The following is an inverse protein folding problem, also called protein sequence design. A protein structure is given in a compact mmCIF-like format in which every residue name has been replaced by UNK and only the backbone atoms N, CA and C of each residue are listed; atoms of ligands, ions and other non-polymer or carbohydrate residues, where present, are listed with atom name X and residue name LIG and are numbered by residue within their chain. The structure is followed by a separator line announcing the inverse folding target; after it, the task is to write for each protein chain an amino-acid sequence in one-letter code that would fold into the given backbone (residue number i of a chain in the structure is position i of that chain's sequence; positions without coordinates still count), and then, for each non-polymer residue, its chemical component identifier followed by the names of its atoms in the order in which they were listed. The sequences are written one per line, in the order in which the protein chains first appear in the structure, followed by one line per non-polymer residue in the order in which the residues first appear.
data_IF_376462309398
#
_entry.id   IF_376462309398
#
_cell.length_a   1.000
_cell.length_b   1.000
_cell.length_c   1.000
_cell.angle_alpha   90.00
_cell.angle_beta   90.00
_cell.angle_gamma   90.00
#
_symmetry.space_group_name_H-M   'P 1'
#
loop_
_entity.id
_entity.type
_entity.pdbx_description
1 polymer ?
#
# COMPACT_ATOMS: atom_id res chain seq x y z
N UNK A 1 42.60 41.37 -50.87
CA UNK A 1 41.87 41.88 -50.27
C UNK A 1 40.47 41.24 -49.82
N UNK A 2 41.03 41.27 -48.30
CA UNK A 2 39.55 41.32 -47.63
C UNK A 2 38.75 40.16 -47.28
N UNK A 3 38.57 39.59 -46.62
CA UNK A 3 37.85 40.03 -45.04
C UNK A 3 37.42 39.01 -44.39
N UNK A 4 38.55 38.45 -43.30
CA UNK A 4 37.61 39.17 -42.05
C UNK A 4 36.06 38.58 -41.65
N UNK A 5 35.72 37.74 -41.24
CA UNK A 5 34.51 36.97 -41.04
C UNK A 5 34.73 36.27 -39.89
N UNK A 6 35.03 36.74 -38.70
CA UNK A 6 34.52 37.00 -37.85
C UNK A 6 32.95 36.34 -37.53
N UNK A 7 33.56 34.28 -37.27
CA UNK A 7 32.68 33.52 -36.86
C UNK A 7 32.26 33.98 -35.68
N UNK A 8 31.30 34.30 -35.26
CA UNK A 8 30.55 34.68 -33.93
C UNK A 8 30.18 33.13 -33.67
N UNK A 9 31.20 33.04 -32.69
CA UNK A 9 30.80 31.50 -31.62
C UNK A 9 29.67 31.82 -30.65
N UNK A 10 28.28 31.96 -31.22
CA UNK A 10 27.51 31.75 -30.12
C UNK A 10 27.32 30.94 -29.40
N UNK A 11 28.14 30.58 -28.38
CA UNK A 11 28.56 29.82 -27.39
C UNK A 11 27.09 30.35 -26.39
N UNK A 12 26.03 29.41 -26.50
CA UNK A 12 25.10 29.37 -25.60
C UNK A 12 25.08 28.41 -24.82
N UNK A 13 26.31 28.56 -23.90
CA UNK A 13 25.79 27.90 -22.69
C UNK A 13 24.42 27.55 -22.08
N UNK A 14 23.98 26.62 -23.02
CA UNK A 14 22.63 25.74 -22.13
C UNK A 14 22.94 25.44 -21.23
N UNK A 15 22.91 25.87 -19.99
CA UNK A 15 22.91 25.59 -18.56
C UNK A 15 21.40 24.92 -17.98
N UNK A 16 21.59 23.50 -18.42
CA UNK A 16 20.87 22.62 -18.02
C UNK A 16 20.95 22.99 -16.47
N UNK A 17 20.14 23.59 -15.71
CA UNK A 17 19.36 23.77 -14.43
C UNK A 17 18.68 21.97 -14.02
N UNK A 18 19.87 20.68 -14.16
CA UNK A 18 19.00 19.90 -13.56
C UNK A 18 18.17 19.81 -12.15
N UNK A 19 16.81 20.01 -12.35
CA UNK A 19 16.25 20.28 -11.35
C UNK A 19 16.34 19.08 -10.88
N UNK A 20 16.96 18.59 -9.80
CA UNK A 20 16.75 17.53 -8.84
C UNK A 20 15.57 18.25 -8.48
N UNK A 21 14.09 17.47 -8.87
CA UNK A 21 12.92 17.89 -8.09
C UNK A 21 13.14 17.07 -6.67
N UNK A 22 13.50 17.58 -5.50
CA UNK A 22 13.58 17.07 -4.59
C UNK A 22 12.00 16.66 -4.27
N UNK A 23 11.30 15.68 -4.35
CA UNK A 23 10.00 15.11 -3.92
C UNK A 23 10.18 14.33 -2.70
N UNK A 24 10.43 15.64 -1.94
CA UNK A 24 10.18 15.41 -0.28
C UNK A 24 9.01 15.83 0.04
N UNK A 25 7.95 14.14 -0.50
CA UNK A 25 6.83 13.96 0.00
C UNK A 25 6.98 14.78 1.61
N UNK A 26 6.39 15.60 2.07
CA UNK A 26 6.30 15.62 3.76
C UNK A 26 4.72 14.70 3.52
N UNK A 27 5.13 13.77 4.13
CA UNK A 27 4.16 12.88 4.60
C UNK A 27 3.46 13.38 5.95
N UNK A 28 2.07 13.06 5.66
CA UNK A 28 1.82 13.50 7.25
C UNK A 28 2.64 13.37 8.42
N UNK A 29 2.59 13.58 9.70
CA UNK A 29 3.60 13.13 11.05
C UNK A 29 2.45 12.34 11.40
N UNK A 30 3.01 10.51 10.96
CA UNK A 30 2.62 9.73 11.58
C UNK A 30 4.06 8.35 12.10
N UNK A 31 4.45 9.19 12.90
CA UNK A 31 5.71 9.26 13.73
C UNK A 31 5.65 7.48 14.31
N UNK A 32 4.54 7.91 15.35
CA UNK A 32 4.24 6.64 15.89
C UNK A 32 3.86 5.30 14.93
N UNK A 33 3.18 5.47 13.97
CA UNK A 33 2.80 4.40 13.70
C UNK A 33 4.20 3.69 12.22
N UNK A 34 4.55 4.72 11.80
CA UNK A 34 5.66 4.64 11.38
C UNK A 34 7.00 3.82 11.90
N UNK A 35 6.88 4.47 13.38
CA UNK A 35 8.15 2.73 13.76
C UNK A 35 7.67 2.03 14.49
N UNK A 36 6.20 1.67 14.64
CA UNK A 36 5.53 0.54 14.59
C UNK A 36 6.00 -0.66 13.30
N UNK A 37 5.89 0.12 12.14
CA UNK A 37 6.03 -0.41 10.75
C UNK A 37 7.02 -0.34 10.50
N UNK A 38 8.37 0.03 10.84
CA UNK A 38 9.48 0.08 10.82
C UNK A 38 10.37 -1.05 11.75
N UNK A 39 9.43 -1.70 12.87
CA UNK A 39 9.90 -2.77 13.86
C UNK A 39 9.93 -3.67 12.93
N UNK A 40 9.62 -4.09 12.04
CA UNK A 40 9.47 -5.20 11.39
C UNK A 40 8.81 -6.30 12.41
N UNK A 41 8.05 -6.30 13.06
CA UNK A 41 7.42 -7.00 14.11
C UNK A 41 5.94 -6.93 13.02
N UNK A 42 5.29 -6.47 12.44
CA UNK A 42 3.67 -6.06 12.14
C UNK A 42 4.01 -6.18 10.42
N UNK A 43 3.21 -7.12 9.86
CA UNK A 43 3.43 -6.50 8.45
C UNK A 43 2.48 -5.47 7.91
N UNK A 44 3.30 -4.71 6.88
CA UNK A 44 2.27 -3.49 6.95
C UNK A 44 2.33 -3.27 4.92
N UNK A 45 1.60 -2.21 4.23
CA UNK A 45 1.33 -2.34 2.73
C UNK A 45 2.22 -2.63 2.43
N UNK A 46 3.39 -2.08 2.75
CA UNK A 46 4.90 -1.96 1.89
C UNK A 46 5.02 -3.90 2.12
N UNK A 47 4.99 -4.85 2.67
CA UNK A 47 5.12 -5.87 2.49
C UNK A 47 4.57 -6.81 2.01
N UNK A 48 3.46 -5.70 1.21
CA UNK A 48 2.86 -6.68 -0.20
C UNK A 48 3.58 -7.43 -1.59
N UNK A 49 3.75 -8.60 -1.46
CA UNK A 49 4.41 -9.08 -2.91
C UNK A 49 3.64 -8.67 -3.98
N UNK A 50 4.98 -8.30 -4.86
CA UNK A 50 3.96 -8.06 -6.63
C UNK A 50 3.97 -9.08 -7.48
N UNK A 51 4.18 -10.58 -6.72
CA UNK A 51 3.67 -11.32 -7.45
C UNK A 51 2.87 -11.27 -8.03
N UNK A 52 2.02 -11.94 -9.33
CA UNK A 52 0.65 -12.14 -10.05
C UNK A 52 -0.40 -12.88 -8.80
N UNK A 53 0.54 -13.78 -8.55
CA UNK A 53 -0.24 -14.71 -7.77
C UNK A 53 -0.77 -13.65 -6.25
N UNK A 54 0.01 -13.46 -5.57
CA UNK A 54 -0.22 -12.42 -4.42
C UNK A 54 -1.41 -11.20 -4.78
N UNK A 55 -0.83 -10.84 -5.74
CA UNK A 55 -1.62 -9.53 -6.12
C UNK A 55 -3.54 -9.90 -6.25
N UNK A 56 -3.49 -11.33 -7.02
CA UNK A 56 -4.69 -11.77 -7.20
C UNK A 56 -5.49 -12.33 -6.06
N UNK A 57 -4.81 -12.88 -5.26
CA UNK A 57 -5.33 -13.12 -3.86
C UNK A 57 -5.69 -11.81 -2.88
N UNK A 58 -5.05 -10.65 -2.66
CA UNK A 58 -5.43 -9.64 -2.23
C UNK A 58 -6.88 -9.02 -3.25
N UNK A 59 -6.55 -8.96 -3.94
CA UNK A 59 -7.55 -8.38 -5.15
C UNK A 59 -9.23 -9.07 -5.44
N UNK A 60 -8.95 -10.67 -4.85
CA UNK A 60 -9.98 -11.42 -4.59
C UNK A 60 -10.79 -11.04 -3.31
N UNK A 61 -9.97 -11.18 -2.67
CA UNK A 61 -10.42 -10.60 -0.76
C UNK A 61 -11.06 -9.50 -1.00
N UNK A 62 -10.38 -8.06 -1.60
CA UNK A 62 -10.87 -7.03 -1.61
C UNK A 62 -12.14 -6.83 -2.71
N UNK A 63 -12.06 -7.91 -3.35
CA UNK A 63 -13.64 -7.64 -3.73
C UNK A 63 -14.68 -8.44 -3.41
N UNK A 64 -14.54 -9.51 -2.22
CA UNK A 64 -15.67 -10.13 -1.37
C UNK A 64 -16.01 -9.36 -0.25
N UNK A 65 -14.98 -8.57 0.40
CA UNK A 65 -15.57 -7.81 1.47
C UNK A 65 -16.27 -6.58 0.54
N UNK A 66 -16.11 -6.07 -0.61
CA UNK A 66 -16.66 -4.87 -1.24
C UNK A 66 -18.12 -5.35 -1.77
N UNK A 67 -18.40 -6.48 -1.70
CA UNK A 67 -19.60 -7.14 -2.02
C UNK A 67 -20.57 -7.37 -1.17
N UNK A 68 -20.20 -7.61 0.57
CA UNK A 68 -20.78 -7.87 1.10
C UNK A 68 -21.77 -6.32 1.86
N UNK A 69 -22.67 -7.06 1.91
CA UNK A 69 -24.06 -5.54 2.03
C UNK A 69 -23.78 -5.50 3.26
N UNK A 70 -23.50 -6.84 4.62
CA UNK A 70 -23.57 -6.41 6.26
C UNK A 70 -22.15 -5.79 6.63
N UNK A 71 -20.91 -5.98 5.85
CA UNK A 71 -19.89 -5.26 6.57
C UNK A 71 -19.90 -3.45 6.91
N UNK A 72 -19.75 -3.04 7.87
CA UNK A 72 -19.39 -1.73 7.90
C UNK A 72 -18.45 -1.13 6.72
N UNK A 73 -18.39 0.50 6.80
CA UNK A 73 -17.69 1.17 5.69
C UNK A 73 -15.82 0.61 6.18
N UNK A 74 -15.82 0.42 7.61
CA UNK A 74 -14.42 0.36 8.58
C UNK A 74 -13.81 -1.11 8.31
N UNK A 75 -14.73 -1.80 8.36
CA UNK A 75 -14.42 -3.70 7.68
C UNK A 75 -14.32 -3.34 6.09
N UNK A 76 -14.45 -3.15 5.27
CA UNK A 76 -14.11 -2.91 3.87
C UNK A 76 -12.96 -2.52 3.62
N UNK A 77 -12.50 -1.20 4.79
CA UNK A 77 -11.19 -0.50 4.54
C UNK A 77 -10.32 -1.10 4.95
N UNK A 78 -10.36 -2.72 5.58
CA UNK A 78 -8.89 -3.01 6.54
C UNK A 78 -8.18 -3.04 5.21
N UNK A 79 -6.77 -3.30 6.28
CA UNK A 79 -5.43 -3.48 5.01
C UNK A 79 -5.35 -5.15 5.00
N UNK A 80 -5.09 -5.28 3.60
CA UNK A 80 -5.17 -7.02 3.31
C UNK A 80 -3.42 -7.37 2.93
N UNK A 81 -2.80 -7.93 3.01
CA UNK A 81 -1.32 -7.79 2.96
C UNK A 81 -1.23 -9.32 2.29
N UNK A 82 -0.73 -9.42 1.08
CA UNK A 82 -0.35 -10.98 0.83
C UNK A 82 0.73 -11.17 0.34
N UNK A 83 1.71 -11.75 0.68
CA UNK A 83 3.16 -12.30 0.73
C UNK A 83 3.58 -13.88 0.82
N UNK A 84 3.89 -14.23 -0.47
CA UNK A 84 4.26 -15.77 -0.87
C UNK A 84 2.99 -16.93 0.54
N UNK A 85 1.80 -16.63 -0.55
CA UNK A 85 0.14 -16.96 -0.12
C UNK A 85 -0.20 -16.98 1.43
N UNK A 86 0.63 -16.06 1.99
CA UNK A 86 0.16 -15.69 3.57
C UNK A 86 -0.27 -14.14 3.51
N UNK A 87 -1.25 -14.64 3.80
CA UNK A 87 -2.74 -12.84 4.23
C UNK A 87 -2.73 -12.63 4.95
N UNK A 88 -2.15 -11.85 5.46
CA UNK A 88 -3.02 -10.98 7.00
C UNK A 88 -3.73 -9.64 6.73
N UNK A 89 -4.55 -9.71 7.97
CA UNK A 89 -5.72 -8.97 7.56
C UNK A 89 -5.30 -8.18 8.68
N UNK A 90 -5.40 -6.76 8.64
CA UNK A 90 -5.67 -5.73 9.33
C UNK A 90 -6.11 -4.72 9.17
N UNK A 91 -6.19 -3.84 10.71
CA UNK A 91 -7.70 -2.88 10.70
C UNK A 91 -8.51 -3.29 11.96
N UNK A 92 -9.22 -2.11 11.58
CA UNK A 92 -10.25 -2.26 13.25
C UNK A 92 -11.52 -2.69 12.62
N UNK A 93 -12.47 -2.99 13.09
CA UNK A 93 -13.75 -3.66 12.80
C UNK A 93 -14.41 -3.20 14.56
N UNK A 94 -15.75 -3.44 13.84
CA UNK A 94 -17.02 -2.95 14.47
C UNK A 94 -17.23 -3.88 15.68
N UNK A 95 -17.34 -5.12 15.35
CA UNK A 95 -17.89 -6.21 16.29
C UNK A 95 -17.23 -7.80 15.89
N UNK A 96 -17.10 -8.14 17.40
CA UNK A 96 -16.62 -9.89 16.74
C UNK A 96 -17.14 -10.52 15.39
N UNK A 97 -18.45 -10.31 15.30
CA UNK A 97 -19.25 -10.77 14.69
C UNK A 97 -18.94 -10.68 12.39
N UNK A 98 -18.10 -9.36 12.87
CA UNK A 98 -17.84 -8.61 11.04
C UNK A 98 -16.16 -9.67 11.39
N UNK A 99 -15.41 -8.89 12.13
CA UNK A 99 -14.20 -10.12 12.19
C UNK A 99 -14.33 -11.60 11.99
N UNK A 100 -14.91 -11.99 12.55
CA UNK A 100 -15.50 -13.50 12.12
C UNK A 100 -15.83 -13.91 10.39
N UNK A 101 -16.63 -12.64 10.21
CA UNK A 101 -17.07 -12.70 8.72
C UNK A 101 -16.31 -12.53 7.71
N UNK A 102 -15.28 -11.35 8.28
CA UNK A 102 -13.82 -11.25 7.32
C UNK A 102 -13.30 -12.54 7.07
N UNK A 103 -12.68 -13.02 8.17
CA UNK A 103 -11.93 -14.16 8.21
C UNK A 103 -12.59 -15.48 7.49
N UNK A 104 -14.09 -15.56 7.35
CA UNK A 104 -13.96 -16.51 6.32
C UNK A 104 -14.49 -16.19 5.46
N UNK A 105 -15.26 -14.40 4.69
CA UNK A 105 -14.55 -14.19 3.92
C UNK A 105 -13.16 -14.32 2.44
N UNK A 106 -12.50 -13.79 3.67
CA UNK A 106 -10.74 -14.09 3.11
C UNK A 106 -10.37 -15.22 2.58
N UNK A 107 -11.11 -16.58 3.76
CA UNK A 107 -10.13 -17.61 3.42
C UNK A 107 -11.32 -18.49 1.97
N UNK A 108 -12.68 -18.01 1.76
CA UNK A 108 -13.25 -18.45 0.67
C UNK A 108 -12.87 -17.73 -0.47
N UNK A 109 -11.69 -16.59 -0.21
CA UNK A 109 -11.11 -15.81 -1.64
C UNK A 109 -10.39 -16.31 -2.25
N UNK A 110 -9.03 -16.72 -1.01
CA UNK A 110 -8.26 -16.59 -0.43
C UNK A 110 -7.68 -18.48 -1.48
N UNK A 111 -8.66 -18.78 -1.71
CA UNK A 111 -8.19 -20.55 -2.10
C UNK A 111 -7.22 -21.35 -1.75
N UNK A 112 -7.25 -20.93 -0.26
CA UNK A 112 -6.18 -22.08 0.51
C UNK A 112 -5.06 -21.28 1.14
N UNK A 113 -4.71 -20.12 0.84
CA UNK A 113 -3.87 -19.57 1.12
C UNK A 113 -3.95 -19.28 2.75
N UNK A 114 -2.56 -19.07 3.68
CA UNK A 114 -3.04 -18.90 5.13
C UNK A 114 -3.29 -17.40 5.77
N UNK A 115 -4.39 -17.29 6.55
CA UNK A 115 -4.94 -16.21 6.67
C UNK A 115 -4.16 -16.22 7.78
N UNK A 116 -3.65 -14.42 8.38
CA UNK A 116 -3.20 -14.36 9.49
C UNK A 116 -4.24 -13.25 10.09
N UNK A 117 -5.25 -13.10 11.18
CA UNK A 117 -6.02 -12.45 11.33
C UNK A 117 -5.59 -11.46 12.63
N UNK A 118 -4.85 -10.35 12.31
CA UNK A 118 -5.30 -9.25 12.90
C UNK A 118 -5.91 -7.99 13.47
N UNK A 119 -7.12 -8.23 12.90
CA UNK A 119 -8.10 -7.65 13.08
C UNK A 119 -8.30 -7.25 14.49
N UNK A 120 -8.45 -5.45 15.00
CA UNK A 120 -9.05 -5.44 16.24
C UNK A 120 -10.43 -4.70 16.06
N UNK A 121 -11.41 -5.27 17.28
CA UNK A 121 -12.51 -5.57 17.62
C UNK A 121 -12.60 -3.43 18.27
N UNK A 122 -13.24 -2.61 17.76
CA UNK A 122 -13.48 -1.48 18.13
C UNK A 122 -14.77 -2.08 19.35
N UNK A 123 -14.53 -1.35 20.27
CA UNK A 123 -15.53 -1.20 21.37
C UNK A 123 -15.87 -2.38 22.29
N UNK A 124 -14.30 -3.60 22.40
CA UNK A 124 -14.52 -4.51 23.61
C UNK A 124 -13.95 -3.33 24.44
N UNK A 125 -14.07 -3.51 25.10
CA UNK A 125 -13.23 -2.67 26.41
C UNK A 125 -13.12 -4.13 27.17
#
# INVERSE_FOLDING_TARGET
MKRTLLALACLSALSLAAFAADNKKTEPDNTATNERDRSGETQTSGDQSNSSADLKITQNIRRALMKDSELSTTAKNIKIITDNGQVTLRGPVKNAQEKAKIDQLAKSAAGGAKIDDQLDVKGSN
#
